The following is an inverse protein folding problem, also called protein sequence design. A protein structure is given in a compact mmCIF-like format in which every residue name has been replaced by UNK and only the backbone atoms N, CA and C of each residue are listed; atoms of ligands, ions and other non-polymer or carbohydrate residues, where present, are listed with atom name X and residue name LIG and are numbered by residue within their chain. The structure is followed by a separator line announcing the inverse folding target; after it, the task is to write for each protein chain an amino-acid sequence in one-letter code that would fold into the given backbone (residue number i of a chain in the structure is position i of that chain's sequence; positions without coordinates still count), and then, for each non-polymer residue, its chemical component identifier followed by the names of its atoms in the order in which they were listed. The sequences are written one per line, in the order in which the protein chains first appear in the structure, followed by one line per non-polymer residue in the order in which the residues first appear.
data_IF_473244257228
#
_entry.id   IF_473244257228
#
_cell.length_a   1.000
_cell.length_b   1.000
_cell.length_c   1.000
_cell.angle_alpha   90.00
_cell.angle_beta   90.00
_cell.angle_gamma   90.00
#
_symmetry.space_group_name_H-M   'P 1'
#
loop_
_entity.id
_entity.type
_entity.pdbx_description
1 polymer ?
#
# COMPACT_ATOMS: atom_id res chain seq x y z
N UNK A 1 -26.31 50.04 -21.21
CA UNK A 1 -26.83 50.17 -19.79
C UNK A 1 -28.27 48.86 -20.25
N UNK A 2 -28.05 48.28 -19.32
CA UNK A 2 -29.10 47.24 -19.21
C UNK A 2 -30.25 47.95 -18.65
N UNK A 3 -31.40 48.17 -19.19
CA UNK A 3 -32.47 48.87 -18.63
C UNK A 3 -32.95 48.38 -17.52
N UNK A 4 -33.71 48.65 -16.27
CA UNK A 4 -33.42 48.24 -14.98
C UNK A 4 -34.45 47.28 -15.06
N UNK A 5 -35.31 47.05 -15.63
CA UNK A 5 -36.70 46.24 -15.67
C UNK A 5 -36.16 45.00 -16.03
N UNK A 6 -35.47 44.82 -17.36
CA UNK A 6 -34.29 43.94 -17.39
C UNK A 6 -33.48 43.63 -16.34
N UNK A 7 -33.02 43.76 -16.03
CA UNK A 7 -32.13 43.45 -14.91
C UNK A 7 -32.87 42.88 -13.54
N UNK A 8 -34.21 43.26 -13.04
CA UNK A 8 -35.23 42.95 -12.22
C UNK A 8 -35.63 41.48 -12.99
N UNK A 9 -36.17 41.16 -14.07
CA UNK A 9 -36.30 40.16 -14.48
C UNK A 9 -35.21 38.77 -14.11
N UNK A 10 -33.91 39.47 -14.82
CA UNK A 10 -32.95 38.57 -14.74
C UNK A 10 -32.95 38.09 -13.25
N UNK A 11 -32.76 38.93 -12.50
CA UNK A 11 -32.93 38.73 -10.64
C UNK A 11 -34.19 37.83 -10.62
N UNK A 12 -35.42 37.77 -10.61
CA UNK A 12 -36.34 37.09 -10.33
C UNK A 12 -36.44 35.84 -11.22
N UNK A 13 -35.72 35.72 -12.37
CA UNK A 13 -35.81 34.65 -12.82
C UNK A 13 -34.02 33.45 -12.32
N UNK A 14 -33.47 34.54 -11.88
CA UNK A 14 -32.17 33.92 -10.93
C UNK A 14 -32.78 32.91 -9.80
N UNK A 15 -33.91 33.88 -9.07
CA UNK A 15 -34.50 33.47 -7.61
C UNK A 15 -35.37 32.33 -8.05
N UNK A 16 -36.22 32.38 -9.00
CA UNK A 16 -36.80 31.32 -8.94
C UNK A 16 -35.72 30.15 -9.47
N UNK A 17 -35.19 30.27 -10.14
CA UNK A 17 -34.19 28.73 -10.40
C UNK A 17 -33.58 28.28 -8.92
N UNK A 18 -32.90 29.42 -8.08
CA UNK A 18 -32.41 28.83 -6.79
C UNK A 18 -33.72 28.43 -5.86
N UNK A 19 -35.20 28.70 -5.76
CA UNK A 19 -35.96 28.27 -5.26
C UNK A 19 -36.48 26.71 -5.48
N UNK A 20 -36.32 26.92 -6.92
CA UNK A 20 -37.01 25.52 -7.46
C UNK A 20 -35.82 24.08 -7.02
N UNK A 21 -34.43 24.54 -7.39
CA UNK A 21 -33.31 23.53 -6.30
C UNK A 21 -33.39 23.24 -5.17
N UNK A 22 -33.56 24.48 -4.40
CA UNK A 22 -33.58 24.15 -3.15
C UNK A 22 -35.24 23.73 -2.94
N UNK A 23 -36.07 23.69 -3.21
CA UNK A 23 -36.95 22.62 -3.22
C UNK A 23 -36.77 21.66 -3.49
N UNK A 24 -36.29 21.21 -4.26
CA UNK A 24 -35.67 19.45 -4.45
C UNK A 24 -34.85 19.35 -3.88
N UNK A 25 -33.84 20.07 -3.33
CA UNK A 25 -32.70 19.21 -2.35
C UNK A 25 -33.59 19.20 -1.02
N UNK A 26 -34.77 19.79 -0.29
CA UNK A 26 -35.64 19.48 0.69
C UNK A 26 -36.34 18.68 0.45
N UNK A 27 -36.98 18.47 -0.26
CA UNK A 27 -38.11 17.44 0.03
C UNK A 27 -37.92 16.18 -1.15
N UNK A 28 -36.53 15.73 -1.57
CA UNK A 28 -36.46 13.96 -1.65
C UNK A 28 -37.34 12.98 -1.72
N UNK A 29 -37.82 13.86 -3.81
CA UNK A 29 -38.83 13.07 -4.19
C UNK A 29 -37.77 13.01 -5.25
N UNK A 30 -37.38 11.52 -5.87
CA UNK A 30 -37.45 11.12 -7.19
C UNK A 30 -38.66 10.69 -7.92
N UNK A 31 -38.66 11.96 -8.71
CA UNK A 31 -39.67 12.00 -9.82
C UNK A 31 -40.16 13.00 -10.06
N UNK A 32 -40.42 14.13 -9.74
CA UNK A 32 -41.18 14.95 -9.92
C UNK A 32 -39.74 15.86 -11.20
N UNK A 33 -38.63 16.21 -11.19
CA UNK A 33 -38.15 17.04 -12.12
C UNK A 33 -38.19 15.64 -13.46
N UNK A 34 -38.03 14.68 -13.87
CA UNK A 34 -38.68 13.88 -14.96
C UNK A 34 -39.26 14.19 -16.24
N UNK A 35 -40.64 14.42 -15.19
CA UNK A 35 -42.19 14.53 -16.04
C UNK A 35 -41.94 16.11 -16.41
N UNK A 36 -41.51 17.00 -15.56
CA UNK A 36 -41.04 18.54 -16.28
C UNK A 36 -40.61 18.57 -17.23
N UNK A 37 -39.60 17.86 -17.48
CA UNK A 37 -38.68 17.63 -18.74
C UNK A 37 -39.13 17.34 -19.72
N UNK A 38 -40.24 15.96 -19.72
CA UNK A 38 -40.95 15.46 -20.84
C UNK A 38 -41.76 16.61 -21.43
N UNK A 39 -42.40 17.31 -21.12
CA UNK A 39 -43.41 18.20 -21.90
C UNK A 39 -42.87 19.37 -22.28
N UNK A 40 -41.68 19.56 -22.11
CA UNK A 40 -41.03 21.15 -22.41
C UNK A 40 -40.13 20.68 -24.43
N UNK A 41 -40.52 19.21 -24.68
CA UNK A 41 -39.86 19.24 -25.66
C UNK A 41 -40.32 19.16 -27.17
N UNK A 42 -41.43 19.81 -26.99
CA UNK A 42 -41.86 20.48 -28.02
C UNK A 42 -41.60 21.70 -28.84
N UNK A 43 -40.72 22.76 -28.46
CA UNK A 43 -40.30 23.94 -28.97
C UNK A 43 -39.19 24.54 -27.61
N UNK A 44 -38.10 23.52 -27.80
CA UNK A 44 -36.56 24.32 -26.99
C UNK A 44 -35.30 23.68 -26.63
N UNK A 45 -35.45 22.14 -27.25
CA UNK A 45 -34.19 21.17 -27.15
C UNK A 45 -32.89 20.94 -27.82
N UNK A 46 -32.86 22.33 -28.14
CA UNK A 46 -31.35 22.60 -29.20
C UNK A 46 -30.61 23.40 -28.37
N UNK A 47 -31.23 24.42 -27.30
CA UNK A 47 -30.42 25.79 -27.12
C UNK A 47 -30.30 25.37 -25.59
N UNK A 48 -30.86 24.55 -24.88
CA UNK A 48 -30.64 24.80 -23.53
C UNK A 48 -29.87 23.17 -22.89
N UNK A 49 -29.36 22.54 -23.42
CA UNK A 49 -28.94 20.84 -22.77
C UNK A 49 -27.53 21.33 -22.89
N UNK A 50 -26.62 22.18 -23.48
CA UNK A 50 -25.47 22.26 -23.43
C UNK A 50 -24.71 23.04 -22.15
N UNK A 51 -25.13 23.93 -21.53
CA UNK A 51 -24.46 24.70 -20.36
C UNK A 51 -25.15 24.25 -19.15
N UNK A 52 -25.40 23.48 -19.08
CA UNK A 52 -25.27 22.95 -17.17
C UNK A 52 -24.46 21.62 -17.10
N UNK A 53 -23.97 21.01 -18.24
CA UNK A 53 -23.20 19.50 -18.06
C UNK A 53 -21.62 20.65 -18.02
N UNK A 54 -21.75 21.94 -18.05
CA UNK A 54 -20.28 22.58 -18.40
C UNK A 54 -19.81 23.17 -16.84
N UNK A 55 -21.27 23.48 -16.35
CA UNK A 55 -20.72 23.74 -14.61
C UNK A 55 -20.64 22.37 -13.84
N UNK A 56 -20.99 21.54 -13.85
CA UNK A 56 -21.12 20.42 -13.06
C UNK A 56 -19.73 19.71 -13.31
N UNK A 57 -19.16 19.44 -14.73
CA UNK A 57 -17.61 19.04 -15.51
C UNK A 57 -16.71 20.31 -15.12
N UNK A 58 -16.99 21.19 -14.48
CA UNK A 58 -15.91 22.38 -13.82
C UNK A 58 -15.56 22.08 -12.54
N UNK A 59 -16.67 21.79 -11.98
CA UNK A 59 -16.60 21.63 -10.39
C UNK A 59 -15.89 20.12 -10.32
N UNK A 60 -16.17 18.99 -10.99
CA UNK A 60 -15.65 17.74 -10.92
C UNK A 60 -14.25 17.68 -11.25
N UNK A 61 -13.89 18.96 -12.09
CA UNK A 61 -12.27 18.99 -12.52
C UNK A 61 -11.51 20.17 -11.90
N UNK A 62 -12.27 21.18 -10.66
CA UNK A 62 -11.87 21.46 -9.58
C UNK A 62 -11.33 20.59 -8.45
N UNK A 63 -12.08 19.57 -7.79
CA UNK A 63 -11.88 18.75 -7.12
C UNK A 63 -11.37 17.64 -7.51
N UNK A 64 -10.71 17.91 -8.75
CA UNK A 64 -9.56 16.11 -8.91
C UNK A 64 -8.54 17.44 -8.93
N UNK A 65 -8.32 18.62 -9.60
CA UNK A 65 -7.27 19.09 -9.60
C UNK A 65 -6.51 19.40 -8.04
N UNK A 66 -7.61 19.60 -7.28
CA UNK A 66 -6.89 19.48 -5.66
C UNK A 66 -6.62 18.67 -5.14
N UNK A 67 -7.55 17.42 -5.30
CA UNK A 67 -7.07 16.06 -4.93
C UNK A 67 -5.63 15.86 -5.80
N UNK A 68 -5.22 15.53 -6.91
CA UNK A 68 -3.82 15.58 -7.61
C UNK A 68 -3.06 16.91 -6.93
N UNK A 69 -3.51 17.88 -6.72
CA UNK A 69 -2.08 19.42 -5.91
C UNK A 69 -1.71 18.39 -4.57
N UNK A 70 -2.74 17.88 -4.01
CA UNK A 70 -1.90 17.54 -2.42
C UNK A 70 -1.42 16.18 -2.58
N UNK A 71 -2.73 14.77 -3.29
CA UNK A 71 -1.21 13.93 -3.92
C UNK A 71 -0.07 14.38 -4.22
N UNK A 72 0.58 15.29 -4.96
CA UNK A 72 1.50 15.08 -5.54
C UNK A 72 2.36 16.08 -4.40
N UNK A 73 1.78 17.02 -3.71
CA UNK A 73 2.67 17.71 -2.58
C UNK A 73 3.07 16.40 -1.42
N UNK A 74 1.75 15.60 -1.10
CA UNK A 74 2.44 14.36 -0.17
C UNK A 74 3.17 13.79 -0.76
N UNK A 75 3.29 13.02 -2.15
CA UNK A 75 4.78 12.11 -3.10
C UNK A 75 5.76 13.25 -2.73
N UNK A 76 5.86 14.41 -3.07
CA UNK A 76 6.94 15.22 -2.52
C UNK A 76 7.57 14.88 -1.67
N UNK A 77 6.74 15.56 -0.09
CA UNK A 77 7.04 15.66 1.27
C UNK A 77 7.75 13.90 1.28
N UNK A 78 7.10 12.68 0.70
CA UNK A 78 7.70 11.35 0.91
C UNK A 78 9.10 11.09 0.29
N UNK A 79 9.26 11.57 -0.92
CA UNK A 79 9.90 11.61 -1.67
C UNK A 79 11.52 12.44 -1.18
N UNK A 80 11.49 13.64 -0.60
CA UNK A 80 11.96 14.58 0.31
C UNK A 80 12.75 13.23 1.63
N UNK A 81 11.66 12.77 2.23
CA UNK A 81 11.97 12.18 3.51
C UNK A 81 12.93 10.60 3.24
N UNK A 82 12.45 10.42 1.80
CA UNK A 82 13.09 8.99 1.37
C UNK A 82 14.64 9.30 1.26
N UNK A 83 14.90 10.63 0.55
CA UNK A 83 16.13 11.35 0.36
C UNK A 83 17.10 11.43 2.02
N UNK A 84 16.24 12.18 2.53
CA UNK A 84 16.85 12.23 3.81
C UNK A 84 17.23 10.93 4.83
N UNK A 85 16.07 10.37 4.61
CA UNK A 85 16.65 8.59 5.21
C UNK A 85 17.84 8.21 4.44
N UNK A 86 18.09 8.15 2.46
CA UNK A 86 18.94 7.72 2.47
C UNK A 86 20.38 8.31 2.80
N UNK A 87 20.62 9.76 2.89
CA UNK A 87 22.01 10.55 3.71
C UNK A 87 22.13 9.86 4.52
N UNK A 88 21.15 10.06 5.90
CA UNK A 88 21.15 9.81 7.37
C UNK A 88 22.10 7.99 7.11
N UNK A 89 21.38 6.84 6.23
CA UNK A 89 21.71 5.68 6.35
C UNK A 89 22.81 5.60 5.65
N UNK A 90 23.56 6.53 4.54
CA UNK A 90 24.91 6.23 3.98
C UNK A 90 25.97 7.13 5.41
N UNK A 91 25.47 7.70 5.76
CA UNK A 91 26.49 8.39 6.85
C UNK A 91 26.50 7.56 8.50
N UNK A 92 25.73 6.68 8.38
CA UNK A 92 25.51 5.51 9.36
C UNK A 92 26.42 4.62 9.01
N UNK A 93 26.32 3.97 7.95
CA UNK A 93 27.02 2.81 7.36
C UNK A 93 28.59 3.17 7.65
N UNK A 94 28.81 4.57 6.70
CA UNK A 94 30.46 5.14 6.88
C UNK A 94 30.53 4.65 8.38
N UNK A 95 29.90 5.59 9.11
CA UNK A 95 30.53 5.60 10.81
C UNK A 95 30.94 4.22 11.28
N UNK A 96 29.72 3.32 10.56
CA UNK A 96 29.35 1.71 11.71
C UNK A 96 31.04 1.06 10.42
N UNK A 97 30.83 1.32 9.39
CA UNK A 97 32.00 1.01 8.78
C UNK A 97 34.07 1.31 9.56
N UNK A 98 33.53 2.75 9.78
CA UNK A 98 35.18 3.27 10.62
C UNK A 98 35.34 2.38 11.86
N UNK A 99 34.24 2.66 12.44
CA UNK A 99 34.04 1.80 14.00
C UNK A 99 34.37 0.20 13.72
N UNK A 100 34.29 -0.67 12.67
CA UNK A 100 34.36 -1.74 13.08
C UNK A 100 35.85 -2.14 11.78
N UNK A 101 35.88 -0.90 11.53
CA UNK A 101 38.11 -0.97 11.21
C UNK A 101 38.81 -0.60 12.60
N UNK A 102 38.07 0.15 13.05
CA UNK A 102 39.13 0.62 13.84
C UNK A 102 39.08 -0.71 14.82
N UNK A 103 37.79 -1.46 15.53
CA UNK A 103 37.98 -2.55 16.28
C UNK A 103 38.10 -3.84 15.52
N UNK A 104 38.53 -3.88 14.60
CA UNK A 104 39.20 -5.06 13.75
C UNK A 104 38.47 -6.07 13.52
N UNK A 105 37.08 -5.60 13.14
CA UNK A 105 35.72 -6.45 13.34
C UNK A 105 35.37 -7.29 11.64
N UNK A 106 36.42 -7.82 11.51
CA UNK A 106 36.28 -8.82 10.32
C UNK A 106 35.63 -9.63 9.37
N UNK A 107 34.29 -9.56 10.67
CA UNK A 107 33.13 -10.39 10.05
C UNK A 107 31.85 -9.54 10.66
N UNK A 108 31.05 -8.92 9.92
CA UNK A 108 29.62 -8.35 10.29
C UNK A 108 28.65 -9.26 10.01
N UNK A 109 28.23 -9.87 10.71
CA UNK A 109 26.68 -10.84 10.59
C UNK A 109 26.11 -10.61 10.34
N UNK A 110 25.54 -9.16 9.67
CA UNK A 110 24.33 -8.47 8.67
C UNK A 110 24.85 -8.61 7.72
N UNK A 111 25.98 -8.43 6.87
CA UNK A 111 26.92 -8.77 5.21
C UNK A 111 26.17 -10.09 4.80
N UNK A 112 25.60 -10.35 3.69
CA UNK A 112 24.62 -11.01 2.58
C UNK A 112 24.76 -10.74 1.48
N UNK A 113 24.90 -11.68 0.31
CA UNK A 113 25.25 -11.70 -1.18
C UNK A 113 23.74 -12.13 -1.31
N UNK A 114 22.82 -10.86 -2.06
CA UNK A 114 21.94 -11.81 -3.04
C UNK A 114 22.08 -12.04 -4.38
N UNK A 115 21.68 -12.60 -4.57
CA UNK A 115 20.50 -14.03 -5.61
C UNK A 115 19.48 -13.30 -5.88
N UNK A 116 18.63 -12.71 -7.43
CA UNK A 116 18.13 -12.60 -7.96
C UNK A 116 17.13 -13.76 -8.49
N UNK A 117 16.47 -13.76 -8.00
CA UNK A 117 15.05 -15.12 -8.85
C UNK A 117 13.68 -14.55 -9.10
N UNK A 118 13.20 -15.21 -10.09
CA UNK A 118 12.06 -15.23 -10.71
C UNK A 118 10.99 -16.61 -10.20
N UNK A 119 9.66 -16.48 -9.75
CA UNK A 119 9.18 -17.94 -9.33
C UNK A 119 8.58 -18.27 -10.66
N UNK A 120 8.84 -19.51 -10.80
CA UNK A 120 8.60 -20.38 -11.95
C UNK A 120 7.24 -21.20 -12.07
N UNK A 121 7.07 -21.33 -10.52
CA UNK A 121 5.84 -22.97 -10.02
C UNK A 121 5.76 -22.36 -8.96
N UNK A 122 4.16 -22.31 -8.45
CA UNK A 122 3.50 -22.30 -7.25
C UNK A 122 2.97 -23.45 -7.27
N UNK A 123 3.25 -24.41 -6.00
CA UNK A 123 1.94 -25.31 -5.52
C UNK A 123 1.18 -24.73 -5.61
N UNK A 124 -0.20 -25.34 -6.09
CA UNK A 124 -1.66 -24.93 -6.01
C UNK A 124 -2.45 -25.70 -4.65
N UNK A 125 -1.72 -26.48 -4.09
CA UNK A 125 -2.16 -27.14 -3.03
C UNK A 125 -1.90 -26.46 -1.46
N UNK A 126 -2.74 -26.07 -1.25
CA UNK A 126 -3.01 -24.77 0.38
C UNK A 126 -2.55 -25.88 1.25
N UNK A 127 -2.27 -26.76 1.32
CA UNK A 127 -1.69 -27.42 2.96
C UNK A 127 -0.18 -28.02 2.72
N UNK A 128 0.60 -27.58 1.51
CA UNK A 128 2.15 -27.41 1.46
C UNK A 128 2.52 -26.33 0.66
N UNK A 129 2.31 -24.64 0.88
CA UNK A 129 2.81 -23.58 0.56
C UNK A 129 3.97 -23.70 0.00
N UNK A 130 4.90 -23.89 -1.36
CA UNK A 130 5.97 -23.87 -1.53
C UNK A 130 5.85 -23.08 -2.90
N UNK A 131 6.84 -22.49 -3.47
CA UNK A 131 7.25 -22.17 -4.78
C UNK A 131 8.70 -22.86 -5.29
N UNK A 132 8.70 -22.42 -6.37
CA UNK A 132 10.25 -23.02 -7.46
C UNK A 132 10.81 -21.89 -8.12
N UNK A 133 11.82 -21.84 -7.65
CA UNK A 133 12.42 -20.37 -8.66
C UNK A 133 13.38 -20.87 -9.83
N UNK A 134 13.85 -19.88 -10.22
CA UNK A 134 14.65 -20.14 -11.82
C UNK A 134 16.16 -20.34 -11.28
N UNK A 135 16.57 -20.28 -10.07
CA UNK A 135 17.94 -20.70 -9.87
C UNK A 135 18.41 -21.60 -8.79
N UNK A 136 19.23 -22.21 -8.77
CA UNK A 136 19.89 -23.23 -8.75
C UNK A 136 21.26 -23.20 -7.84
N UNK A 137 21.79 -24.31 -8.20
CA UNK A 137 23.81 -24.93 -7.26
C UNK A 137 24.05 -24.23 -8.35
N UNK A 138 24.29 -23.81 -9.83
CA UNK A 138 24.66 -23.06 -10.66
C UNK A 138 25.05 -21.68 -9.95
N UNK A 139 24.02 -21.21 -9.49
CA UNK A 139 24.23 -19.54 -9.06
C UNK A 139 24.59 -19.70 -7.23
N UNK A 140 25.26 -20.68 -6.78
CA UNK A 140 25.57 -20.70 -5.84
C UNK A 140 24.61 -21.09 -4.47
N UNK A 141 23.39 -21.60 -5.17
CA UNK A 141 21.70 -21.58 -3.97
C UNK A 141 22.09 -23.11 -3.19
N UNK A 142 21.93 -22.53 -1.70
CA UNK A 142 22.29 -23.96 -1.36
C UNK A 142 20.62 -23.75 -0.32
N UNK A 143 21.13 -25.32 0.33
CA UNK A 143 19.50 -25.93 1.19
C UNK A 143 19.60 -24.93 2.54
N UNK A 144 18.71 -24.25 2.86
CA UNK A 144 18.61 -23.50 4.57
C UNK A 144 19.04 -21.54 3.90
N UNK A 145 19.13 -21.72 2.77
CA UNK A 145 19.15 -19.98 2.34
C UNK A 145 17.62 -19.38 2.69
N UNK A 146 17.95 -18.07 3.31
CA UNK A 146 16.49 -17.27 2.94
C UNK A 146 16.35 -16.74 1.95
N UNK A 147 14.80 -16.58 1.95
CA UNK A 147 14.11 -16.01 1.06
C UNK A 147 13.42 -15.03 0.95
N UNK A 148 13.88 -13.91 0.38
CA UNK A 148 13.03 -12.73 0.57
C UNK A 148 12.73 -11.76 -0.39
N UNK A 149 11.19 -11.38 -0.89
CA UNK A 149 10.64 -10.89 -1.52
C UNK A 149 10.12 -8.99 -0.96
N UNK A 150 10.73 -8.09 -1.56
CA UNK A 150 10.31 -7.25 -1.55
C UNK A 150 11.08 -6.41 0.36
N UNK A 151 10.73 -5.88 1.21
CA UNK A 151 11.11 -5.75 2.30
C UNK A 151 10.92 -6.92 3.30
N UNK A 152 10.69 -8.08 3.21
CA UNK A 152 10.30 -8.95 4.13
C UNK A 152 10.76 -10.16 3.92
N UNK A 153 11.44 -11.52 5.10
CA UNK A 153 11.20 -12.85 4.61
C UNK A 153 9.90 -14.05 4.62
N UNK A 154 10.48 -14.48 3.00
CA UNK A 154 8.72 -14.95 2.98
C UNK A 154 9.04 -16.89 3.11
N UNK A 155 10.36 -17.19 3.16
CA UNK A 155 10.50 -18.64 3.13
C UNK A 155 11.83 -18.58 3.30
N UNK A 156 12.53 -20.41 3.80
CA UNK A 156 13.73 -20.52 3.09
C UNK A 156 13.94 -21.94 1.86
N UNK A 157 14.87 -21.99 1.52
CA UNK A 157 15.29 -23.07 0.47
C UNK A 157 15.46 -24.42 1.43
N UNK A 158 14.16 -25.22 0.81
CA UNK A 158 14.06 -26.81 1.43
C UNK A 158 14.90 -27.80 0.27
N UNK A 159 15.09 -27.51 -0.95
CA UNK A 159 15.57 -28.31 -2.35
C UNK A 159 16.70 -27.12 -3.18
N UNK A 160 17.31 -27.84 -3.91
CA UNK A 160 18.11 -27.27 -4.87
C UNK A 160 18.22 -28.38 -5.84
N UNK A 161 17.93 -27.99 -7.01
CA UNK A 161 18.79 -28.36 -8.40
C UNK A 161 19.51 -27.79 -8.98
N UNK A 162 20.16 -27.94 -10.19
CA UNK A 162 21.02 -27.03 -10.80
C UNK A 162 20.79 -26.25 -11.10
N UNK A 163 19.65 -25.55 -11.58
CA UNK A 163 19.03 -24.45 -12.40
C UNK A 163 17.65 -23.86 -11.67
N UNK A 164 17.57 -24.49 -10.44
CA UNK A 164 15.90 -24.14 -9.81
C UNK A 164 15.92 -24.23 -8.53
N UNK A 165 14.80 -23.52 -7.56
CA UNK A 165 15.28 -24.75 -6.20
C UNK A 165 13.57 -24.06 -6.24
N UNK A 166 13.34 -24.93 -4.60
CA UNK A 166 12.40 -25.27 -4.07
C UNK A 166 12.22 -24.22 -2.69
N UNK A 167 11.55 -23.59 -2.60
CA UNK A 167 10.76 -22.45 -1.09
C UNK A 167 9.90 -22.90 -0.61
N UNK A 168 9.99 -23.21 0.72
CA UNK A 168 9.42 -23.36 2.21
C UNK A 168 8.55 -22.09 2.49
N UNK A 169 7.57 -21.73 1.98
CA UNK A 169 7.17 -20.09 2.79
C UNK A 169 6.73 -20.43 4.52
N UNK A 170 7.26 -19.64 4.79
CA UNK A 170 6.53 -19.38 6.35
C UNK A 170 4.75 -19.18 6.57
N UNK A 171 4.13 -19.21 5.74
CA UNK A 171 2.75 -19.28 5.54
C UNK A 171 2.62 -20.96 5.40
N UNK A 172 3.00 -21.70 5.49
CA UNK A 172 3.20 -23.21 5.95
C UNK A 172 2.75 -23.68 6.87
N UNK A 173 1.31 -23.93 7.33
CA UNK A 173 0.90 -24.37 8.31
C UNK A 173 1.50 -25.86 8.72
N UNK A 174 1.58 -26.95 8.25
CA UNK A 174 2.01 -28.21 8.65
C UNK A 174 3.18 -28.25 9.08
N UNK A 175 4.48 -27.82 9.03
CA UNK A 175 6.00 -27.96 9.08
C UNK A 175 6.41 -27.65 10.26
N UNK A 176 7.22 -28.35 11.41
CA UNK A 176 7.67 -27.62 12.37
C UNK A 176 9.06 -27.40 11.41
N UNK A 177 9.40 -27.70 10.24
CA UNK A 177 10.31 -26.93 8.93
C UNK A 177 10.66 -25.20 8.70
N UNK A 178 9.21 -24.46 9.17
CA UNK A 178 8.80 -23.14 8.78
C UNK A 178 9.10 -22.09 10.06
N UNK A 179 10.13 -22.90 11.09
CA UNK A 179 10.03 -22.38 12.30
C UNK A 179 11.72 -21.50 11.80
N UNK A 180 11.36 -19.97 12.36
CA UNK A 180 12.43 -19.17 11.71
C UNK A 180 12.55 -18.27 13.51
N UNK A 181 13.57 -17.76 13.92
CA UNK A 181 14.13 -17.40 14.86
C UNK A 181 13.88 -15.84 14.95
N UNK A 182 13.47 -15.03 15.08
CA UNK A 182 12.95 -13.67 15.05
C UNK A 182 13.14 -12.80 16.80
N UNK A 183 13.22 -11.78 16.33
CA UNK A 183 13.49 -10.51 17.09
C UNK A 183 12.68 -9.31 17.28
N UNK A 184 11.50 -9.38 18.55
CA UNK A 184 10.65 -7.86 18.25
C UNK A 184 11.50 -6.60 19.01
N UNK A 185 11.75 -5.49 18.21
CA UNK A 185 12.48 -4.55 18.71
C UNK A 185 11.40 -4.02 19.36
N UNK A 186 11.68 -3.58 20.49
CA UNK A 186 10.48 -3.10 21.87
C UNK A 186 11.53 -1.42 22.40
N UNK A 187 10.74 -0.92 22.99
CA UNK A 187 11.53 0.60 23.53
C UNK A 187 12.63 -0.01 24.67
N UNK A 188 12.64 -0.77 25.19
CA UNK A 188 13.41 -0.84 26.23
C UNK A 188 14.94 -2.13 25.50
N UNK A 189 14.97 -2.97 24.15
CA UNK A 189 15.51 -3.73 23.95
C UNK A 189 15.23 -4.21 22.99
N UNK A 190 15.40 -5.80 22.65
CA UNK A 190 14.35 -6.45 21.85
C UNK A 190 13.93 -8.30 22.95
N UNK A 191 13.27 -8.73 22.45
CA UNK A 191 12.86 -9.69 22.57
C UNK A 191 12.70 -10.90 21.66
N UNK A 192 13.28 -12.00 22.13
CA UNK A 192 13.36 -13.43 21.05
C UNK A 192 12.13 -14.06 21.41
N UNK A 193 11.89 -14.60 19.48
CA UNK A 193 11.07 -15.78 19.76
C UNK A 193 11.35 -16.34 18.67
N UNK A 194 10.18 -17.30 18.24
CA UNK A 194 10.05 -17.57 17.09
C UNK A 194 9.10 -18.15 16.37
N UNK A 195 8.93 -17.37 15.02
CA UNK A 195 8.12 -17.34 14.17
C UNK A 195 6.93 -19.11 13.86
N UNK A 196 6.20 -19.18 14.77
CA UNK A 196 5.67 -21.14 14.45
C UNK A 196 4.82 -21.42 13.63
N UNK A 197 3.97 -20.52 12.81
CA UNK A 197 3.05 -20.50 12.00
C UNK A 197 1.97 -19.33 11.52
N UNK A 198 1.52 -20.05 10.86
CA UNK A 198 0.26 -18.70 10.06
C UNK A 198 -0.67 -18.83 10.26
N UNK A 199 -1.36 -17.83 10.83
CA UNK A 199 -3.19 -18.07 10.52
C UNK A 199 -3.51 -17.12 9.04
N UNK A 200 -4.45 -18.31 8.84
CA UNK A 200 -5.15 -17.71 7.18
C UNK A 200 -6.62 -17.01 7.47
N UNK A 201 -7.06 -16.90 8.41
CA UNK A 201 -8.14 -16.55 8.70
C UNK A 201 -7.30 -15.13 9.18
N UNK A 202 -6.70 -15.10 10.21
CA UNK A 202 -6.60 -13.26 10.37
C UNK A 202 -5.49 -12.36 9.43
N UNK A 203 -4.53 -13.35 8.89
CA UNK A 203 -3.45 -13.74 8.11
C UNK A 203 -2.43 -12.70 8.82
N UNK A 204 -1.86 -13.60 9.82
CA UNK A 204 -0.83 -13.14 10.77
C UNK A 204 0.24 -14.08 11.09
N UNK A 205 1.68 -14.18 11.53
CA UNK A 205 2.12 -14.76 11.66
C UNK A 205 2.03 -14.86 13.56
N UNK A 206 1.96 -16.00 13.59
CA UNK A 206 2.11 -16.64 15.32
C UNK A 206 3.65 -16.79 15.22
N UNK A 207 4.26 -16.00 16.37
CA UNK A 207 5.43 -16.02 17.04
C UNK A 207 5.32 -16.45 18.64
N UNK A 208 5.50 -17.76 18.70
CA UNK A 208 5.65 -18.24 20.16
C UNK A 208 7.32 -17.90 20.66
N UNK A 209 7.38 -18.67 21.79
CA UNK A 209 8.39 -18.82 22.74
C UNK A 209 9.34 -16.99 23.07
N UNK A 210 8.20 -15.94 23.46
CA UNK A 210 8.47 -14.75 23.77
C UNK A 210 8.20 -14.43 24.92
N UNK A 211 9.57 -13.78 25.88
CA UNK A 211 9.42 -14.05 26.84
C UNK A 211 8.06 -12.76 27.94
N UNK A 212 7.25 -13.92 28.41
CA UNK A 212 6.32 -13.74 29.30
C UNK A 212 6.48 -11.88 29.81
N UNK A 213 7.08 -11.89 30.33
CA UNK A 213 7.43 -10.49 31.20
C UNK A 213 7.64 -9.38 30.06
N UNK A 214 7.58 -9.53 28.94
CA UNK A 214 8.05 -8.38 27.77
C UNK A 214 7.20 -7.63 27.73
N UNK A 215 6.87 -6.47 27.76
CA UNK A 215 5.82 -5.50 27.06
C UNK A 215 5.58 -5.36 25.30
N UNK A 216 5.17 -5.73 25.15
CA UNK A 216 4.70 -5.96 23.26
C UNK A 216 3.56 -4.93 23.08
N UNK A 217 4.18 -4.06 22.34
CA UNK A 217 2.81 -3.24 21.67
C UNK A 217 2.88 -3.58 20.25
N UNK A 218 1.81 -3.23 19.82
CA UNK A 218 0.94 -3.56 18.64
C UNK A 218 1.81 -1.88 17.72
N UNK A 219 2.70 -2.55 16.92
CA UNK A 219 3.76 -1.06 15.88
C UNK A 219 4.74 -1.73 15.75
N UNK A 220 5.22 -2.34 16.88
CA UNK A 220 6.83 -3.17 16.99
C UNK A 220 7.07 -3.81 15.99
N UNK A 221 8.68 -3.29 16.02
CA UNK A 221 9.08 -4.40 14.54
C UNK A 221 9.79 -5.72 14.44
N UNK A 222 9.12 -6.70 13.85
CA UNK A 222 9.83 -7.73 14.12
C UNK A 222 10.99 -8.26 12.82
N UNK A 223 12.22 -8.46 13.44
CA UNK A 223 13.01 -8.37 12.37
C UNK A 223 13.97 -9.90 12.32
N UNK A 224 14.35 -10.46 11.80
CA UNK A 224 15.28 -12.06 11.75
C UNK A 224 17.01 -11.68 11.83
#
# INVERSE_FOLDING_TARGET
MLNNKKLIWILLSAIAVVSVVAYTMINGANNAVTSAINDATAWGGRLFSEPVSMVVRFVDSVDNLINTHEENQHLKEKIDKIYELQVRVADLEAENGKMKQELNLTESLSEYTTVHATVIARNPDQWMESLVINVGANEGIQKNMSVMSGNGLIGRIIEVNPTSSKVLLLSNEQSNDGKVAASIQIKSGSANGIISGYDRKTKEYLMTQVDPTVQVAAGDLVQT
#
